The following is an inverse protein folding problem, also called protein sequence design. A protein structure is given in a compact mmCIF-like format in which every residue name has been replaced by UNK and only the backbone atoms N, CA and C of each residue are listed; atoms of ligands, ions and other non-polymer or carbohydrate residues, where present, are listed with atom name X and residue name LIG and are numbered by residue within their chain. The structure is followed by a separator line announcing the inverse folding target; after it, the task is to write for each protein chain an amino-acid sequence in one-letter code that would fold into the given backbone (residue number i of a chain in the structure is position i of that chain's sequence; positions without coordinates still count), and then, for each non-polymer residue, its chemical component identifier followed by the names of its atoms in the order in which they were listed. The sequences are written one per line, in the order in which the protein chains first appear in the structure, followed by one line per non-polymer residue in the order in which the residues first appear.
data_IF_728429606520
#
_entry.id   IF_728429606520
#
_cell.length_a   1.000
_cell.length_b   1.000
_cell.length_c   1.000
_cell.angle_alpha   90.00
_cell.angle_beta   90.00
_cell.angle_gamma   90.00
#
_symmetry.space_group_name_H-M   'P 1'
#
loop_
_entity.id
_entity.type
_entity.pdbx_description
1 polymer ?
#
# COMPACT_ATOMS: atom_id res chain seq x y z
N UNK A 1 12.72 -5.76 8.35
CA UNK A 1 11.26 -6.54 9.04
C UNK A 1 10.22 -5.42 8.71
N UNK A 2 9.10 -6.46 7.84
CA UNK A 2 8.01 -5.31 7.59
C UNK A 2 7.41 -5.25 8.74
N UNK A 3 6.54 -3.71 8.76
CA UNK A 3 6.07 -2.96 9.90
C UNK A 3 4.75 -3.48 9.75
N UNK A 4 4.17 -3.45 11.07
CA UNK A 4 2.61 -4.06 11.23
C UNK A 4 1.61 -3.04 10.76
N UNK A 5 1.98 -1.81 10.13
CA UNK A 5 1.14 -0.97 9.27
C UNK A 5 1.71 -1.45 7.93
N UNK A 6 2.59 -1.81 7.23
CA UNK A 6 2.87 -2.63 5.94
C UNK A 6 2.08 -3.81 5.79
N UNK A 7 1.43 -4.72 7.00
CA UNK A 7 0.78 -5.94 7.44
C UNK A 7 -0.91 -5.60 6.42
N UNK A 8 -1.08 -4.61 7.59
CA UNK A 8 -2.19 -4.42 7.28
C UNK A 8 -2.66 -3.66 6.19
N UNK A 9 -1.91 -2.69 6.06
CA UNK A 9 -1.71 -2.25 4.11
C UNK A 9 -2.50 -3.11 3.35
N UNK A 10 -1.64 -4.06 3.21
CA UNK A 10 -1.38 -5.56 2.67
C UNK A 10 -3.06 -6.57 2.80
N UNK A 11 -3.43 -6.02 3.79
CA UNK A 11 -4.71 -6.97 4.44
C UNK A 11 -5.89 -6.57 3.84
N UNK A 12 -5.58 -5.11 4.26
CA UNK A 12 -6.75 -3.67 3.98
C UNK A 12 -6.90 -3.90 2.17
N UNK A 13 -6.06 -3.90 1.49
CA UNK A 13 -5.80 -3.80 0.17
C UNK A 13 -6.35 -5.41 -0.69
N UNK A 14 -6.52 -6.56 0.42
CA UNK A 14 -6.84 -7.55 -0.39
C UNK A 14 -8.37 -7.28 -0.24
N UNK A 15 -8.50 -6.98 0.89
CA UNK A 15 -10.35 -7.03 1.46
C UNK A 15 -11.07 -5.75 0.65
N UNK A 16 -10.32 -4.81 0.16
CA UNK A 16 -10.96 -3.69 -1.06
C UNK A 16 -10.94 -3.80 -2.04
N UNK A 17 -10.25 -5.51 -2.76
CA UNK A 17 -10.13 -5.92 -3.71
C UNK A 17 -11.09 -7.05 -4.37
N UNK A 18 -11.27 -7.52 -3.17
CA UNK A 18 -12.44 -8.68 -2.82
C UNK A 18 -13.77 -7.93 -2.92
N UNK A 19 -14.08 -7.01 -2.35
CA UNK A 19 -15.11 -5.75 -2.36
C UNK A 19 -15.06 -4.87 -3.52
N UNK A 20 -14.09 -4.97 -4.32
CA UNK A 20 -14.27 -4.07 -5.54
C UNK A 20 -14.95 -4.79 -6.50
N UNK A 21 -15.82 -6.34 -6.78
CA UNK A 21 -16.26 -7.09 -7.22
C UNK A 21 -17.80 -6.89 -6.98
N UNK A 22 -17.94 -6.48 -6.21
CA UNK A 22 -19.03 -6.35 -5.52
C UNK A 22 -19.99 -5.43 -6.50
N UNK A 23 -19.47 -4.11 -6.63
CA UNK A 23 -20.56 -2.96 -7.63
C UNK A 23 -19.93 -3.20 -9.15
N UNK A 24 -19.52 -4.34 -9.37
CA UNK A 24 -19.02 -4.68 -10.35
C UNK A 24 -19.74 -5.52 -11.43
N UNK A 25 -20.64 -6.61 -10.28
CA UNK A 25 -21.41 -7.54 -10.51
C UNK A 25 -23.04 -6.77 -10.23
N UNK A 26 -22.80 -6.20 -9.23
CA UNK A 26 -24.10 -5.70 -8.68
C UNK A 26 -24.22 -4.11 -8.88
N UNK A 27 -25.80 -3.58 -9.48
CA UNK A 27 -25.73 -2.02 -8.95
C UNK A 27 -25.66 -1.69 -7.86
N UNK A 28 -25.59 -2.54 -6.71
CA UNK A 28 -24.94 -1.85 -5.30
C UNK A 28 -24.25 -0.87 -5.57
N UNK A 29 -23.71 0.34 -4.72
CA UNK A 29 -22.47 0.87 -4.56
C UNK A 29 -22.70 1.81 -5.44
N UNK A 30 -23.30 1.91 -5.99
CA UNK A 30 -23.25 2.81 -7.77
C UNK A 30 -22.08 4.17 -7.31
N UNK A 31 -23.02 4.66 -5.97
CA UNK A 31 -22.28 6.13 -5.83
C UNK A 31 -20.80 5.64 -5.49
N UNK A 32 -20.63 4.79 -4.42
CA UNK A 32 -19.28 4.39 -4.34
C UNK A 32 -18.10 3.52 -5.08
N UNK A 33 -18.69 3.22 -6.33
CA UNK A 33 -18.26 2.16 -7.25
C UNK A 33 -17.01 2.90 -8.17
N UNK A 34 -17.29 4.33 -7.83
CA UNK A 34 -15.78 4.65 -8.57
C UNK A 34 -14.27 4.74 -7.56
N UNK A 35 -15.06 4.56 -6.21
CA UNK A 35 -14.02 4.08 -5.36
C UNK A 35 -13.55 2.75 -5.09
N UNK A 36 -14.91 1.80 -4.38
CA UNK A 36 -14.15 0.70 -4.07
C UNK A 36 -14.23 -0.16 -5.27
N UNK A 37 -14.69 0.28 -6.47
CA UNK A 37 -14.88 -0.37 -7.69
C UNK A 37 -12.99 -0.72 -8.37
N UNK A 38 -12.13 0.36 -7.81
CA UNK A 38 -10.88 0.57 -8.29
C UNK A 38 -10.16 -0.40 -8.92
N UNK A 39 -9.82 -1.74 -7.75
CA UNK A 39 -8.86 -2.48 -7.87
C UNK A 39 -9.63 -3.66 -9.02
N UNK A 40 -10.41 -4.09 -9.20
CA UNK A 40 -11.41 -4.72 -10.44
C UNK A 40 -11.51 -4.01 -11.33
N UNK A 41 -11.30 -2.89 -11.74
CA UNK A 41 -10.81 -1.97 -13.01
C UNK A 41 -9.64 -1.71 -13.67
N UNK A 42 -8.53 -2.07 -13.07
CA UNK A 42 -7.21 -1.97 -12.32
C UNK A 42 -6.57 -3.70 -12.83
N UNK A 43 -7.46 -4.47 -12.43
CA UNK A 43 -7.16 -6.02 -12.54
C UNK A 43 -8.19 -6.04 -14.30
N UNK A 44 -9.35 -5.69 -14.16
CA UNK A 44 -9.73 -5.94 -15.58
C UNK A 44 -8.72 -5.22 -17.12
N UNK A 45 -8.43 -4.25 -16.65
CA UNK A 45 -7.16 -3.13 -17.51
C UNK A 45 -5.92 -4.21 -17.69
N UNK A 46 -5.44 -5.19 -16.55
CA UNK A 46 -4.27 -5.45 -16.63
C UNK A 46 -4.51 -6.90 -17.38
N UNK A 47 -5.61 -7.61 -17.28
CA UNK A 47 -5.83 -8.75 -17.80
C UNK A 47 -6.21 -8.59 -19.82
N UNK A 48 -6.47 -7.23 -19.78
CA UNK A 48 -6.66 -6.27 -21.29
C UNK A 48 -5.28 -6.66 -21.84
N UNK A 49 -4.51 -5.72 -21.08
CA UNK A 49 -2.81 -5.28 -21.94
C UNK A 49 -2.12 -6.49 -21.45
N UNK A 50 -2.28 -7.65 -20.66
CA UNK A 50 -1.46 -9.18 -20.96
C UNK A 50 -2.22 -10.27 -21.72
N UNK A 51 -3.24 -10.11 -22.62
CA UNK A 51 -4.05 -10.95 -22.87
C UNK A 51 -4.02 -12.48 -22.42
N UNK A 52 -4.24 -12.29 -20.94
CA UNK A 52 -4.81 -13.69 -20.17
C UNK A 52 -5.42 -13.41 -19.14
N UNK A 53 -6.08 -14.43 -19.18
CA UNK A 53 -7.60 -14.28 -18.14
C UNK A 53 -7.48 -14.42 -16.92
N UNK A 54 -7.18 -13.75 -16.50
CA UNK A 54 -7.10 -13.61 -14.58
C UNK A 54 -7.33 -12.50 -13.97
N UNK A 55 -7.88 -11.33 -14.40
CA UNK A 55 -8.58 -9.89 -13.88
C UNK A 55 -8.12 -9.69 -12.24
N UNK A 56 -9.00 -11.27 -11.73
CA UNK A 56 -9.43 -11.11 -10.30
C UNK A 56 -8.21 -11.54 -9.85
N UNK A 57 -7.21 -12.06 -10.04
CA UNK A 57 -6.14 -12.22 -9.62
C UNK A 57 -5.25 -11.32 -9.53
N UNK A 58 -5.07 -10.60 -10.78
CA UNK A 58 -4.56 -9.14 -11.08
C UNK A 58 -5.01 -7.82 -10.26
N UNK A 59 -6.43 -7.90 -9.58
CA UNK A 59 -7.34 -7.13 -8.90
C UNK A 59 -5.80 -7.31 -7.17
N UNK A 60 -6.46 -8.46 -6.76
CA UNK A 60 -5.72 -8.50 -5.68
C UNK A 60 -4.41 -8.48 -5.41
N UNK A 61 -3.55 -8.69 -6.46
CA UNK A 61 -2.56 -8.13 -6.47
C UNK A 61 -2.21 -6.98 -6.21
N UNK A 62 -2.74 -6.11 -7.42
CA UNK A 62 -2.43 -4.82 -7.48
C UNK A 62 -3.26 -4.15 -5.81
N UNK A 63 -4.33 -4.50 -5.71
CA UNK A 63 -5.03 -4.10 -4.08
C UNK A 63 -4.30 -4.58 -2.78
N UNK A 64 -3.46 -5.91 -3.19
CA UNK A 64 -2.35 -5.81 -2.16
C UNK A 64 -0.99 -5.02 -2.65
N UNK A 65 -0.87 -4.62 -3.59
CA UNK A 65 0.56 -3.47 -3.88
C UNK A 65 0.28 -2.06 -3.33
N UNK A 66 -0.74 -1.49 -3.39
CA UNK A 66 -1.38 -0.74 -3.23
C UNK A 66 -1.32 -0.20 -1.82
N UNK A 67 -2.01 -1.21 -1.01
CA UNK A 67 -2.04 -1.25 0.11
C UNK A 67 -0.90 -1.48 0.67
N UNK A 68 0.17 -1.33 0.40
CA UNK A 68 1.73 -1.43 1.02
C UNK A 68 1.98 -0.79 0.43
N UNK A 69 2.05 0.14 -0.81
CA UNK A 69 2.74 1.62 -0.87
C UNK A 69 2.19 2.24 0.35
N UNK A 70 0.64 2.52 0.45
CA UNK A 70 0.08 3.71 1.43
C UNK A 70 0.28 2.98 2.51
N UNK A 71 0.76 1.75 3.02
CA UNK A 71 0.92 1.49 4.46
C UNK A 71 2.46 1.72 4.66
N UNK A 72 3.63 1.76 4.04
CA UNK A 72 4.71 2.19 3.76
C UNK A 72 5.06 3.28 4.20
N UNK A 73 4.05 4.53 3.02
CA UNK A 73 3.87 6.01 3.13
C UNK A 73 3.73 6.41 4.30
N UNK A 74 2.28 5.70 5.06
CA UNK A 74 2.07 6.52 6.51
C UNK A 74 3.18 5.83 7.23
N UNK A 75 3.70 4.55 7.36
CA UNK A 75 5.07 4.22 8.37
C UNK A 75 5.69 5.81 8.25
N UNK A 76 6.51 5.59 6.79
CA UNK A 76 7.73 6.93 6.23
C UNK A 76 7.25 7.91 7.06
N UNK A 77 5.88 8.68 7.17
CA UNK A 77 4.86 9.93 7.38
C UNK A 77 5.35 10.10 9.09
N UNK A 78 4.88 8.94 9.33
CA UNK A 78 4.80 8.60 11.22
C UNK A 78 6.25 8.67 11.67
N UNK A 79 7.29 7.63 11.63
CA UNK A 79 8.56 7.70 12.02
C UNK A 79 9.35 8.64 11.94
N UNK A 80 8.78 9.77 10.59
CA UNK A 80 9.50 10.88 10.36
C UNK A 80 10.55 10.54 9.09
N UNK A 81 10.66 11.11 8.08
CA UNK A 81 11.33 11.59 7.13
C UNK A 81 12.73 11.66 7.77
N UNK A 82 13.52 10.93 8.51
CA UNK A 82 14.74 11.04 9.58
C UNK A 82 15.44 11.13 8.55
N UNK A 83 16.01 12.58 7.96
CA UNK A 83 16.87 12.87 6.87
C UNK A 83 18.25 12.78 7.22
N UNK A 84 19.06 11.78 7.55
CA UNK A 84 20.03 11.37 8.11
C UNK A 84 20.76 12.59 7.38
N UNK A 85 21.20 13.42 7.99
CA UNK A 85 22.21 14.78 7.80
C UNK A 85 21.85 16.03 7.70
N UNK A 86 20.64 16.58 8.25
CA UNK A 86 20.32 17.81 8.20
C UNK A 86 20.32 18.59 9.93
N UNK A 87 20.28 17.64 10.74
CA UNK A 87 20.59 18.41 12.17
C UNK A 87 22.03 17.34 12.92
N UNK A 88 23.09 18.40 12.39
CA UNK A 88 24.09 17.83 13.54
C UNK A 88 24.13 17.55 14.39
N UNK A 89 23.90 16.41 15.89
CA UNK A 89 23.77 16.06 17.16
C UNK A 89 24.52 17.04 17.36
N UNK A 90 24.31 18.18 18.40
CA UNK A 90 25.63 18.74 18.85
C UNK A 90 26.30 17.58 20.05
N UNK A 91 27.61 17.39 19.87
CA UNK A 91 28.13 16.95 20.76
C UNK A 91 27.75 15.61 21.81
N UNK A 92 28.25 14.87 21.05
CA UNK A 92 28.26 13.43 22.16
C UNK A 92 29.94 13.51 21.72
N UNK A 93 30.15 14.11 23.57
CA UNK A 93 31.64 14.26 24.24
C UNK A 93 31.96 12.48 24.10
N UNK A 94 33.06 12.27 23.00
CA UNK A 94 34.16 11.24 22.94
C UNK A 94 34.36 11.06 24.69
N UNK A 95 34.59 10.20 25.04
CA UNK A 95 34.81 9.80 26.30
C UNK A 95 36.32 9.28 25.65
N UNK A 96 37.23 10.42 26.14
CA UNK A 96 38.52 10.10 26.18
C UNK A 96 38.81 9.40 27.75
N UNK A 97 39.00 8.56 27.65
CA UNK A 97 40.36 7.70 28.67
C UNK A 97 40.44 6.59 27.60
N UNK A 98 41.49 6.63 27.01
CA UNK A 98 42.65 6.08 26.98
C UNK A 98 43.68 6.01 28.12
N UNK A 99 44.05 4.97 28.31
CA UNK A 99 45.13 4.89 29.20
C UNK A 99 45.69 5.36 30.48
#
# INVERSE_FOLDING_TARGET
MISLRQKKGVIIGIIWSLTAWVPYYTEYLGALRQIIGIPAALGLNMELALGRGDAFVYSILLGAGLGFVFGSMVDGLKNGVKIIGLFPRRKRRLLRRGL
#
